data_IF_531071607640
#
_entry.id   IF_531071607640
#
_cell.length_a   1.000
_cell.length_b   1.000
_cell.length_c   1.000
_cell.angle_alpha   90.00
_cell.angle_beta   90.00
_cell.angle_gamma   90.00
#
_symmetry.space_group_name_H-M   'P 1'
#
loop_
_entity.id
_entity.type
_entity.pdbx_description
1 polymer ?
#
# COMPACT_ATOMS: atom_id res chain seq x y z
N UNK A 1 14.29 -11.73 6.75
CA UNK A 1 14.46 -13.03 6.32
C UNK A 1 13.56 -13.57 5.08
N UNK A 2 12.48 -13.25 5.38
CA UNK A 2 11.33 -13.88 4.35
C UNK A 2 11.82 -13.11 3.04
N UNK A 3 11.45 -12.04 2.48
CA UNK A 3 11.77 -11.09 1.64
C UNK A 3 13.09 -11.50 0.82
N UNK A 4 14.06 -11.24 1.56
CA UNK A 4 15.38 -11.91 0.74
C UNK A 4 15.49 -13.37 -0.18
N UNK A 5 14.70 -14.61 0.42
CA UNK A 5 14.40 -15.77 0.05
C UNK A 5 13.52 -15.69 -1.11
N UNK A 6 12.63 -13.99 -0.76
CA UNK A 6 11.80 -14.58 -1.79
C UNK A 6 12.49 -13.88 -3.48
N UNK A 7 13.09 -13.06 -3.29
CA UNK A 7 14.40 -12.41 -4.41
C UNK A 7 15.00 -13.20 -5.08
N UNK A 8 15.27 -14.38 -4.42
CA UNK A 8 16.22 -15.01 -5.14
C UNK A 8 15.55 -16.53 -5.89
N UNK A 9 14.07 -16.28 -5.86
CA UNK A 9 13.52 -17.08 -6.70
C UNK A 9 11.77 -16.17 -7.99
N UNK A 10 11.75 -15.11 -7.11
CA UNK A 10 10.44 -14.17 -7.89
C UNK A 10 11.17 -12.97 -8.46
N UNK A 11 11.09 -12.20 -9.66
CA UNK A 11 10.92 -10.99 -9.44
C UNK A 11 10.10 -9.92 -8.52
N UNK A 12 10.57 -9.15 -8.15
CA UNK A 12 10.07 -8.44 -6.84
C UNK A 12 9.85 -7.10 -7.35
N UNK A 13 8.26 -6.62 -7.39
CA UNK A 13 7.48 -5.37 -7.43
C UNK A 13 7.52 -4.29 -6.17
N UNK A 14 7.84 -3.42 -5.67
CA UNK A 14 8.50 -3.18 -4.71
C UNK A 14 6.80 -2.20 -4.55
N UNK A 15 5.88 -2.09 -3.55
CA UNK A 15 4.78 -0.87 -3.64
C UNK A 15 4.55 -0.50 -2.15
N UNK A 16 4.03 0.54 -2.17
CA UNK A 16 3.75 1.07 -0.79
C UNK A 16 1.94 1.82 -1.25
N UNK A 17 0.90 1.53 -1.08
CA UNK A 17 -0.48 1.82 -1.42
C UNK A 17 0.12 3.31 -1.17
N UNK A 18 -0.02 3.65 0.18
CA UNK A 18 -0.14 4.89 0.90
C UNK A 18 0.38 5.85 0.55
N UNK A 19 1.84 5.51 -0.41
CA UNK A 19 2.56 6.31 -0.84
C UNK A 19 1.88 6.65 -2.27
N UNK A 20 1.58 5.99 -2.71
CA UNK A 20 1.10 5.68 -4.27
C UNK A 20 -0.44 6.52 -4.11
N UNK A 21 -1.19 6.75 -2.90
CA UNK A 21 -2.27 7.33 -2.73
C UNK A 21 -1.91 8.40 -1.80
N UNK A 22 -0.65 8.77 -2.37
CA UNK A 22 -0.17 10.85 -2.10
C UNK A 22 -0.01 11.01 -0.44
N UNK A 23 0.20 9.79 0.47
CA UNK A 23 0.28 10.20 1.83
C UNK A 23 1.72 10.65 1.80
N UNK A 24 3.03 11.36 2.51
CA UNK A 24 4.12 12.10 2.52
C UNK A 24 4.80 11.16 3.41
N UNK A 25 5.98 10.45 3.71
CA UNK A 25 6.90 10.10 4.66
C UNK A 25 7.98 10.50 5.16
N UNK A 26 7.46 11.09 6.29
CA UNK A 26 6.87 10.55 7.46
C UNK A 26 5.67 10.81 7.06
N UNK A 27 4.34 10.26 7.65
CA UNK A 27 3.09 10.85 7.58
C UNK A 27 2.85 10.93 9.26
N UNK A 28 1.12 11.02 9.49
CA UNK A 28 0.78 11.06 11.17
C UNK A 28 -0.30 9.18 10.63
N UNK A 29 0.06 8.49 11.94
CA UNK A 29 -0.49 7.15 11.84
C UNK A 29 -2.13 7.51 11.88
N UNK A 30 -2.34 6.05 11.09
CA UNK A 30 -3.89 6.56 10.61
C UNK A 30 -4.61 4.78 11.30
N UNK A 31 -6.09 4.87 11.18
CA UNK A 31 -6.65 3.82 11.48
C UNK A 31 -8.12 3.84 10.72
N UNK A 32 -8.55 2.46 10.58
CA UNK A 32 -9.77 2.25 10.16
C UNK A 32 -10.62 2.54 11.28
N UNK A 33 -11.40 3.53 10.87
CA UNK A 33 -13.01 3.22 11.23
C UNK A 33 -14.14 2.74 10.74
N UNK A 34 -14.67 2.12 10.66
CA UNK A 34 -15.33 1.33 9.58
C UNK A 34 -15.48 1.33 8.20
N UNK A 35 -15.84 2.27 7.61
CA UNK A 35 -15.27 2.12 6.13
C UNK A 35 -14.38 3.59 5.70
N UNK A 36 -13.64 4.28 7.11
CA UNK A 36 -12.70 5.55 6.86
C UNK A 36 -11.87 5.24 7.38
N UNK A 37 -10.34 5.72 6.76
CA UNK A 37 -9.35 5.56 7.64
C UNK A 37 -9.33 7.18 7.83
N UNK A 38 -8.68 7.12 9.66
CA UNK A 38 -8.61 8.37 9.96
C UNK A 38 -7.08 8.52 10.57
N UNK A 39 -6.76 9.77 10.62
CA UNK A 39 -4.96 9.89 11.26
C UNK A 39 -5.60 10.24 12.42
N UNK A 40 -4.33 9.72 13.45
CA UNK A 40 -4.46 10.07 14.92
C UNK A 40 -5.04 11.48 15.08
N UNK A 41 -4.89 12.95 14.59
CA UNK A 41 -5.19 13.71 14.64
C UNK A 41 -6.47 13.91 14.07
N UNK A 42 -7.54 13.10 13.62
CA UNK A 42 -8.76 13.36 13.28
C UNK A 42 -9.03 13.30 11.92
N UNK A 43 -8.48 13.39 10.94
CA UNK A 43 -8.31 13.94 9.74
C UNK A 43 -8.69 12.60 9.05
N UNK A 44 -9.46 12.71 8.19
CA UNK A 44 -10.22 11.62 7.14
C UNK A 44 -9.05 11.78 6.07
N UNK A 45 -8.48 10.26 5.62
CA UNK A 45 -7.31 10.20 4.91
C UNK A 45 -8.06 9.09 3.81
N UNK A 46 -9.04 8.60 4.01
CA UNK A 46 -9.60 7.42 3.27
C UNK A 46 -8.95 7.56 1.63
N UNK A 47 -9.72 8.46 1.18
CA UNK A 47 -9.78 8.42 -0.50
C UNK A 47 -7.93 8.74 -0.98
N UNK A 48 -7.29 8.89 0.02
CA UNK A 48 -5.67 8.57 -0.44
C UNK A 48 -5.38 7.16 -0.48
N UNK A 49 -5.95 6.08 0.70
CA UNK A 49 -6.08 4.80 1.17
C UNK A 49 -6.73 4.20 0.07
N UNK A 50 -7.83 4.96 -0.40
CA UNK A 50 -8.55 4.18 -1.68
C UNK A 50 -7.92 4.55 -2.91
N UNK A 51 -7.17 5.24 -3.41
CA UNK A 51 -6.50 5.61 -5.06
C UNK A 51 -4.88 4.98 -4.60
N UNK A 52 -4.69 4.31 -3.50
CA UNK A 52 -3.08 4.06 -3.26
C UNK A 52 -3.57 2.58 -3.69
N UNK A 53 -4.77 2.24 -3.03
CA UNK A 53 -5.07 0.30 -3.29
C UNK A 53 -5.11 0.03 -5.31
N UNK A 54 -5.89 1.26 -5.44
CA UNK A 54 -6.26 1.13 -7.01
C UNK A 54 -4.99 1.32 -7.85
N UNK A 55 -4.07 1.46 -7.09
CA UNK A 55 -2.94 2.09 -8.19
C UNK A 55 -1.89 0.80 -8.12
N UNK A 56 -1.84 0.46 -6.60
CA UNK A 56 -1.24 -0.88 -6.29
C UNK A 56 -1.82 -1.74 -7.19
N UNK A 57 -3.49 -1.61 -7.04
CA UNK A 57 -3.85 -3.14 -8.23
C UNK A 57 -3.77 -2.77 -9.64
N UNK A 58 -3.24 -1.98 -10.40
CA UNK A 58 -3.02 -1.67 -11.65
C UNK A 58 -1.43 -1.89 -11.79
N UNK A 59 -0.68 -1.56 -10.70
CA UNK A 59 1.02 -2.18 -10.94
C UNK A 59 0.76 -3.54 -11.20
N UNK A 60 -0.31 -4.51 -10.27
CA UNK A 60 0.36 -6.17 -10.09
C UNK A 60 -0.29 -6.46 -11.14
N UNK A 61 -1.13 -5.92 -11.94
CA UNK A 61 -1.68 -6.39 -13.29
C UNK A 61 -0.60 -6.22 -13.98
N UNK A 62 0.03 -4.83 -14.97
CA UNK A 62 0.37 -4.53 -15.61
C UNK A 62 1.80 -5.39 -15.50
N UNK A 63 2.34 -5.65 -14.52
CA UNK A 63 3.53 -6.22 -13.97
C UNK A 63 3.23 -7.98 -14.12
N UNK A 64 2.20 -8.56 -14.01
CA UNK A 64 1.37 -9.85 -14.21
C UNK A 64 1.70 -10.44 -12.90
N UNK A 65 1.42 -9.72 -11.54
CA UNK A 65 1.53 -10.38 -10.15
C UNK A 65 0.45 -11.15 -10.30
N UNK A 66 1.11 -12.47 -9.60
CA UNK A 66 -0.06 -13.56 -9.25
C UNK A 66 -0.11 -13.54 -7.38
N UNK A 67 0.88 -12.92 -7.12
CA UNK A 67 0.80 -12.65 -5.43
C UNK A 67 1.15 -11.62 -5.05
N UNK A 68 0.66 -11.12 -3.68
CA UNK A 68 0.80 -10.43 -2.86
C UNK A 68 1.48 -10.54 -1.47
N UNK A 69 2.62 -9.90 -0.96
CA UNK A 69 3.01 -9.86 0.19
C UNK A 69 3.34 -8.78 0.96
N UNK A 70 1.98 -8.28 1.99
CA UNK A 70 2.32 -7.15 2.37
C UNK A 70 2.02 -7.06 3.96
N UNK A 71 2.59 -6.14 4.84
CA UNK A 71 3.29 -5.95 5.81
C UNK A 71 1.33 -5.61 6.93
#
# INVERSE_FOLDING_TARGET
>A
MLILVLVGKYEIVPVCPEQLGGLPTPRVPSERRGERVVTAGGRDVTEAYRRGAEAALALCQQNGCEAAVLK
#
